data_IF_111597498258
#
_entry.id   IF_111597498258
#
_cell.length_a   1.000
_cell.length_b   1.000
_cell.length_c   1.000
_cell.angle_alpha   90.00
_cell.angle_beta   90.00
_cell.angle_gamma   90.00
#
_symmetry.space_group_name_H-M   'P 1'
#
loop_
_entity.id
_entity.type
_entity.pdbx_description
1 polymer ?
#
# COMPACT_ATOMS: atom_id res chain seq x y z
N UNK A 1 -47.40 26.31 30.54
CA UNK A 1 -46.84 27.63 29.75
C UNK A 1 -45.29 27.59 29.63
N UNK A 2 -45.19 26.11 28.67
CA UNK A 2 -43.87 26.08 28.35
C UNK A 2 -43.33 27.30 27.39
N UNK A 3 -42.26 28.06 27.89
CA UNK A 3 -42.06 29.42 27.10
C UNK A 3 -40.39 28.18 26.50
N UNK A 4 -40.50 27.90 25.19
CA UNK A 4 -39.32 28.00 23.95
C UNK A 4 -38.38 28.63 24.22
N UNK A 5 -37.02 28.17 24.96
CA UNK A 5 -36.07 29.04 24.43
C UNK A 5 -35.18 28.37 23.74
N UNK A 6 -35.78 28.49 22.37
CA UNK A 6 -34.95 28.47 21.50
C UNK A 6 -33.59 29.58 21.30
N UNK A 7 -32.79 30.16 21.82
CA UNK A 7 -31.87 30.35 22.03
C UNK A 7 -30.74 30.16 22.06
N UNK A 8 -30.02 29.20 20.95
CA UNK A 8 -28.53 28.67 21.08
C UNK A 8 -27.39 29.33 21.82
N UNK A 9 -27.35 29.40 22.93
CA UNK A 9 -25.89 30.00 23.24
C UNK A 9 -24.81 29.31 23.12
N UNK A 10 -23.86 29.78 22.17
CA UNK A 10 -22.69 29.68 21.43
C UNK A 10 -22.04 29.13 23.30
N UNK A 11 -21.75 28.01 23.31
CA UNK A 11 -21.12 27.43 23.86
C UNK A 11 -19.69 27.93 24.34
N UNK A 12 -19.18 28.06 25.46
CA UNK A 12 -17.72 28.09 25.86
C UNK A 12 -16.97 26.92 25.12
N UNK A 13 -15.87 27.48 24.55
CA UNK A 13 -15.06 26.20 23.95
C UNK A 13 -13.79 26.26 25.19
N UNK A 14 -13.25 25.03 25.25
CA UNK A 14 -12.20 24.42 25.89
C UNK A 14 -11.34 23.91 25.21
N UNK A 15 -9.74 24.25 25.13
CA UNK A 15 -8.62 23.04 24.82
C UNK A 15 -8.12 22.60 25.68
N UNK A 16 -8.29 21.31 25.34
CA UNK A 16 -7.84 20.17 26.45
C UNK A 16 -6.07 19.86 25.49
N UNK A 17 -5.06 19.76 26.51
CA UNK A 17 -3.70 19.81 26.58
C UNK A 17 -2.91 19.10 27.50
N UNK A 18 -2.18 17.71 26.13
CA UNK A 18 -1.89 16.48 26.65
C UNK A 18 -0.12 16.49 26.39
N UNK A 19 0.87 16.92 27.02
CA UNK A 19 1.93 17.19 27.39
C UNK A 19 2.60 15.84 26.61
N UNK A 20 3.58 15.56 25.86
CA UNK A 20 3.73 14.11 25.14
C UNK A 20 2.62 12.91 24.91
N UNK A 21 2.09 14.20 24.49
CA UNK A 21 0.50 13.02 23.71
C UNK A 21 1.14 12.20 22.12
N UNK A 22 1.74 12.46 21.79
CA UNK A 22 2.32 12.23 20.62
C UNK A 22 2.88 10.33 20.86
N UNK A 23 3.28 10.39 21.85
CA UNK A 23 3.15 9.01 22.39
C UNK A 23 2.34 8.01 22.42
N UNK A 24 1.28 8.24 22.72
CA UNK A 24 -0.20 7.50 22.34
C UNK A 24 -1.22 7.63 21.70
N UNK A 25 -1.70 6.70 21.31
CA UNK A 25 -2.36 6.76 20.29
C UNK A 25 -3.34 7.71 20.66
N UNK A 26 -4.49 8.03 19.60
CA UNK A 26 -5.81 8.89 19.93
C UNK A 26 -6.92 7.92 20.56
N UNK A 27 -6.96 6.77 20.41
CA UNK A 27 -8.40 5.98 21.12
C UNK A 27 -7.69 5.98 22.37
N UNK A 28 -6.64 5.53 22.79
CA UNK A 28 -5.88 5.19 23.64
C UNK A 28 -6.02 6.69 24.88
N UNK A 29 -5.64 7.49 24.32
CA UNK A 29 -5.80 9.06 25.15
C UNK A 29 -7.57 9.21 25.37
N UNK A 30 -8.18 9.21 24.44
CA UNK A 30 -9.95 9.25 24.39
C UNK A 30 -10.25 8.51 25.29
N UNK A 31 -10.04 7.42 25.28
CA UNK A 31 -10.53 6.09 26.74
C UNK A 31 -9.82 6.09 28.14
N UNK A 32 -8.15 6.44 27.93
CA UNK A 32 -8.28 6.44 29.62
C UNK A 32 -8.32 7.81 29.96
N UNK A 33 -8.90 9.37 29.35
CA UNK A 33 -9.59 9.97 30.24
C UNK A 33 -11.03 9.86 29.99
N UNK A 34 -11.69 9.23 29.11
CA UNK A 34 -13.16 8.47 29.79
C UNK A 34 -13.40 7.67 30.89
N UNK A 35 -12.40 6.59 31.07
CA UNK A 35 -12.22 6.15 32.16
C UNK A 35 -12.03 6.61 33.61
N UNK A 36 -11.86 7.88 33.67
CA UNK A 36 -11.43 8.97 34.85
C UNK A 36 -12.66 10.27 35.20
N UNK A 37 -13.06 10.14 33.49
CA UNK A 37 -14.11 11.51 33.84
C UNK A 37 -15.51 10.67 33.62
N UNK A 38 -15.82 11.33 34.80
CA UNK A 38 -17.71 11.25 35.35
C UNK A 38 -18.65 11.67 34.18
N UNK A 39 -18.14 12.48 33.34
CA UNK A 39 -18.88 13.56 32.29
C UNK A 39 -18.63 12.70 30.74
N UNK A 40 -19.35 12.47 30.31
CA UNK A 40 -19.12 11.99 29.00
C UNK A 40 -19.07 13.05 27.94
N UNK A 41 -17.57 12.87 27.28
CA UNK A 41 -17.36 14.40 26.20
C UNK A 41 -16.61 13.57 25.16
N UNK A 42 -16.99 13.87 24.23
CA UNK A 42 -16.55 14.03 22.47
C UNK A 42 -15.66 15.20 22.39
N UNK A 43 -14.88 14.75 21.85
CA UNK A 43 -13.37 15.35 21.35
C UNK A 43 -13.61 16.15 20.22
N UNK A 44 -13.67 16.91 20.13
CA UNK A 44 -13.41 17.76 18.70
C UNK A 44 -12.22 18.48 18.09
N UNK A 45 -11.79 18.48 17.23
CA UNK A 45 -10.38 18.60 16.36
C UNK A 45 -9.18 18.62 16.75
N UNK A 46 -9.28 16.76 17.33
CA UNK A 46 -7.80 16.36 17.83
C UNK A 46 -7.21 16.04 17.00
N UNK A 47 -5.72 16.53 17.14
CA UNK A 47 -4.90 16.78 16.12
C UNK A 47 -3.42 16.73 17.28
N UNK A 48 -2.44 16.33 16.67
CA UNK A 48 -1.01 16.37 17.82
C UNK A 48 -0.59 17.44 16.96
N UNK A 49 -0.10 18.43 17.35
CA UNK A 49 1.19 19.32 17.69
C UNK A 49 2.64 19.78 18.45
N UNK A 50 3.56 19.15 17.44
CA UNK A 50 4.89 19.05 17.95
C UNK A 50 4.92 17.78 18.62
N UNK A 51 5.25 17.94 20.29
CA UNK A 51 4.91 16.86 21.24
C UNK A 51 3.62 16.43 22.10
N UNK A 52 2.94 17.16 21.57
CA UNK A 52 1.56 17.20 22.63
C UNK A 52 0.83 16.95 21.41
N UNK A 53 -0.72 16.53 22.25
CA UNK A 53 -1.88 16.07 21.60
C UNK A 53 -2.76 17.11 22.27
N UNK A 54 -3.52 17.81 21.05
CA UNK A 54 -4.34 18.61 21.92
C UNK A 54 -6.22 18.15 21.08
N UNK A 55 -7.14 19.09 21.89
CA UNK A 55 -8.67 18.09 21.45
C UNK A 55 -9.41 19.41 22.10
N UNK A 56 -10.50 19.58 21.46
CA UNK A 56 -11.78 20.61 21.99
C UNK A 56 -12.82 20.00 22.44
N UNK A 57 -13.97 20.85 23.84
CA UNK A 57 -14.74 20.71 24.01
C UNK A 57 -15.74 21.85 23.75
N UNK A 58 -16.64 21.72 23.76
CA UNK A 58 -17.84 22.73 24.35
C UNK A 58 -18.78 22.78 25.03
N UNK A 59 -18.36 22.22 26.36
CA UNK A 59 -18.84 21.90 27.26
C UNK A 59 -18.47 22.55 28.85
N UNK A 60 -19.07 23.46 29.90
CA UNK A 60 -18.13 23.88 31.16
C UNK A 60 -18.11 22.40 31.85
N UNK A 61 -19.38 21.62 31.72
CA UNK A 61 -19.53 20.65 33.19
C UNK A 61 -18.55 19.48 32.50
N UNK A 62 -18.12 19.23 30.96
CA UNK A 62 -17.21 18.53 30.66
C UNK A 62 -15.43 18.55 30.86
N UNK A 63 -15.54 20.24 30.32
CA UNK A 63 -14.66 20.86 31.20
C UNK A 63 -13.71 20.65 32.14
N UNK A 64 -14.35 20.94 33.05
CA UNK A 64 -14.76 21.02 34.64
C UNK A 64 -14.31 19.65 34.98
N UNK A 65 -14.73 18.52 34.45
CA UNK A 65 -14.36 17.20 34.88
C UNK A 65 -13.53 16.93 34.45
N UNK A 66 -12.56 17.30 32.89
CA UNK A 66 -11.80 17.02 31.96
C UNK A 66 -10.65 17.64 33.10
N UNK A 67 -10.44 18.75 34.21
CA UNK A 67 -9.55 19.36 34.71
C UNK A 67 -8.98 18.14 35.84
N UNK A 68 -10.39 17.82 36.35
CA UNK A 68 -10.33 16.90 38.10
C UNK A 68 -9.30 15.53 36.89
N UNK A 69 -9.14 15.12 35.76
CA UNK A 69 -9.03 13.98 35.50
C UNK A 69 -6.95 14.35 35.76
N UNK A 70 -6.70 15.00 35.97
CA UNK A 70 -5.47 16.17 35.87
C UNK A 70 -4.62 14.79 36.99
N UNK A 71 -3.52 14.12 36.43
CA UNK A 71 -2.71 13.65 37.22
C UNK A 71 -3.10 12.15 37.66
N UNK A 72 -4.50 11.48 36.93
CA UNK A 72 -5.06 10.47 37.33
C UNK A 72 -4.76 9.06 36.29
N UNK A 73 -4.37 9.46 35.53
CA UNK A 73 -4.12 8.93 34.31
C UNK A 73 -2.82 8.45 34.45
N UNK A 74 -2.47 6.63 34.28
CA UNK A 74 -0.49 6.12 34.11
C UNK A 74 -0.56 5.83 32.69
N UNK A 75 0.44 5.36 32.39
CA UNK A 75 0.69 4.58 30.98
C UNK A 75 1.76 3.26 31.27
N UNK A 76 1.72 2.55 30.54
CA UNK A 76 2.13 1.43 30.61
C UNK A 76 3.41 0.82 31.68
N UNK A 77 4.44 2.39 31.13
CA UNK A 77 5.29 2.10 32.09
C UNK A 77 5.13 3.27 33.30
N UNK A 78 4.09 3.20 33.77
CA UNK A 78 3.26 3.84 35.18
C UNK A 78 4.16 5.57 35.39
N UNK A 79 3.93 6.31 34.23
CA UNK A 79 4.74 7.31 34.14
C UNK A 79 3.32 8.16 33.88
N UNK A 80 2.85 9.45 34.86
CA UNK A 80 2.02 9.73 34.95
C UNK A 80 1.48 10.56 33.38
N UNK A 81 0.17 10.82 33.10
CA UNK A 81 -0.21 11.65 32.04
C UNK A 81 -0.99 12.76 32.36
N UNK A 82 -0.17 14.09 31.78
CA UNK A 82 -0.88 15.25 32.53
C UNK A 82 -1.73 15.96 31.58
N UNK A 83 -3.08 16.36 31.94
CA UNK A 83 -4.01 16.61 31.31
C UNK A 83 -4.60 18.24 31.64
N UNK A 84 -4.28 19.22 30.53
CA UNK A 84 -4.44 20.58 31.24
C UNK A 84 -5.96 21.04 30.26
N UNK A 85 -6.53 21.93 30.79
CA UNK A 85 -7.70 22.21 30.34
C UNK A 85 -7.74 23.63 30.33
N UNK A 86 -7.97 24.50 29.29
CA UNK A 86 -8.06 25.96 29.21
C UNK A 86 -9.05 26.28 28.62
N UNK A 87 -9.36 27.38 28.67
CA UNK A 87 -10.74 28.37 28.28
C UNK A 87 -10.35 28.71 26.79
N UNK A 88 -11.11 28.70 25.58
CA UNK A 88 -10.26 28.85 24.20
C UNK A 88 -11.48 29.67 23.56
N UNK A 89 -11.26 30.18 22.08
CA UNK A 89 -12.38 30.51 20.98
C UNK A 89 -12.37 28.84 20.48
N UNK A 90 -13.26 29.19 19.38
CA UNK A 90 -13.67 28.21 18.84
C UNK A 90 -12.12 27.49 18.15
N UNK A 91 -12.24 25.96 17.89
CA UNK A 91 -11.33 26.11 16.72
C UNK A 91 -11.24 26.24 15.86
N UNK A 92 -9.87 26.81 14.99
CA UNK A 92 -9.72 27.87 13.41
C UNK A 92 -10.34 26.58 12.95
N UNK A 93 -10.10 25.16 13.00
CA UNK A 93 -10.82 24.05 11.87
C UNK A 93 -12.23 24.48 11.71
N UNK A 94 -13.04 24.76 13.36
CA UNK A 94 -14.52 24.57 13.05
C UNK A 94 -15.23 26.31 12.53
N UNK A 95 -14.26 26.75 13.01
CA UNK A 95 -14.67 28.63 12.44
C UNK A 95 -14.81 28.29 10.68
N UNK A 96 -14.55 27.65 9.87
CA UNK A 96 -14.41 27.39 8.49
C UNK A 96 -15.13 25.93 7.98
N UNK A 97 -15.96 25.81 8.87
CA UNK A 97 -17.17 24.99 8.50
C UNK A 97 -18.06 25.48 7.92
N UNK A 98 -18.54 24.95 7.09
CA UNK A 98 -19.97 25.09 6.46
C UNK A 98 -21.44 25.13 7.58
N UNK A 99 -21.99 26.40 7.96
CA UNK A 99 -22.86 26.54 8.28
C UNK A 99 -24.12 25.31 7.98
N UNK A 100 -24.60 24.81 8.93
CA UNK A 100 -26.00 24.17 8.45
C UNK A 100 -26.96 24.60 7.50
N UNK A 101 -27.52 25.78 7.37
CA UNK A 101 -27.98 26.28 6.47
C UNK A 101 -27.06 25.91 4.73
N UNK A 102 -26.26 26.29 5.06
CA UNK A 102 -25.20 26.50 3.77
C UNK A 102 -25.06 24.73 3.33
N UNK A 103 -24.75 23.92 4.08
CA UNK A 103 -25.07 22.35 4.51
C UNK A 103 -26.70 22.01 3.36
N UNK A 104 -27.37 22.38 4.03
CA UNK A 104 -28.90 22.42 3.86
C UNK A 104 -28.90 22.78 2.08
N UNK A 105 -28.18 24.29 1.63
CA UNK A 105 -28.45 24.29 0.14
C UNK A 105 -28.11 23.57 -0.51
N UNK A 106 -26.92 22.45 -0.04
CA UNK A 106 -25.51 21.81 -0.74
C UNK A 106 -26.69 20.32 -0.83
N UNK A 107 -27.52 20.09 0.01
CA UNK A 107 -28.10 18.79 0.25
C UNK A 107 -29.76 19.00 -0.52
N UNK A 108 -29.80 17.92 -0.77
CA UNK A 108 -30.96 17.38 -1.06
C UNK A 108 -31.61 17.06 -0.02
N UNK A 109 -33.39 17.46 0.15
CA UNK A 109 -34.38 16.74 1.17
C UNK A 109 -35.38 15.83 0.02
N UNK A 110 -35.35 14.57 0.09
CA UNK A 110 -36.60 14.29 -0.23
C UNK A 110 -37.50 14.72 0.73
N UNK A 111 -38.33 15.60 0.39
CA UNK A 111 -39.21 15.74 0.79
C UNK A 111 -40.42 16.26 -0.22
N UNK A 112 -41.26 15.15 -0.94
CA UNK A 112 -42.84 15.83 -2.05
C UNK A 112 -43.26 17.10 -0.99
N UNK A 113 -43.42 18.33 -2.11
CA UNK A 113 -44.13 19.17 -1.89
C UNK A 113 -43.31 19.93 -1.13
N UNK A 114 -42.13 21.08 -1.43
CA UNK A 114 -42.21 22.41 -1.42
C UNK A 114 -41.29 23.00 -2.40
N UNK A 115 -42.10 23.70 -3.05
CA UNK A 115 -41.47 24.33 -4.22
C UNK A 115 -40.74 25.56 -3.96
N UNK A 116 -38.97 25.06 -3.92
CA UNK A 116 -38.31 25.98 -3.92
C UNK A 116 -36.86 25.58 -4.27
N UNK A 117 -36.65 24.98 -6.18
CA UNK A 117 -35.06 25.30 -6.47
C UNK A 117 -34.40 24.30 -6.45
N UNK A 118 -33.88 23.72 -7.72
CA UNK A 118 -32.53 22.65 -7.56
C UNK A 118 -31.25 22.91 -7.20
N UNK A 119 -30.74 23.04 -5.86
CA UNK A 119 -29.57 21.96 -5.72
C UNK A 119 -28.48 22.34 -6.71
N UNK A 120 -27.73 23.31 -6.50
CA UNK A 120 -26.25 23.56 -7.43
C UNK A 120 -25.60 22.49 -7.88
N UNK A 121 -25.19 21.24 -7.12
CA UNK A 121 -24.34 19.88 -7.40
C UNK A 121 -25.47 19.08 -8.29
N UNK A 122 -27.01 18.97 -8.04
CA UNK A 122 -27.89 18.16 -8.98
C UNK A 122 -27.59 18.71 -10.50
N UNK A 123 -27.67 20.26 -10.30
CA UNK A 123 -27.71 21.61 -12.11
C UNK A 123 -26.43 20.68 -12.44
N UNK A 124 -25.21 20.10 -11.68
CA UNK A 124 -23.57 19.79 -12.51
C UNK A 124 -24.06 18.84 -12.29
N UNK A 125 -24.63 17.76 -11.95
CA UNK A 125 -24.39 16.02 -12.14
C UNK A 125 -25.34 15.62 -14.01
N UNK A 126 -24.24 14.78 -14.41
CA UNK A 126 -24.76 14.08 -15.80
C UNK A 126 -25.17 13.03 -15.25
N UNK A 127 -26.71 12.57 -15.48
CA UNK A 127 -26.61 11.05 -15.34
C UNK A 127 -26.30 10.39 -16.18
N UNK A 128 -25.68 10.60 -17.37
CA UNK A 128 -26.04 9.61 -18.84
C UNK A 128 -24.75 8.90 -18.54
N UNK A 129 -23.34 9.74 -17.97
CA UNK A 129 -22.00 10.00 -18.15
C UNK A 129 -21.62 9.39 -16.54
N UNK A 130 -22.71 9.52 -15.32
CA UNK A 130 -22.81 8.93 -14.09
C UNK A 130 -21.59 10.44 -13.54
N UNK A 131 -21.06 11.62 -14.02
CA UNK A 131 -20.61 12.60 -14.31
C UNK A 131 -20.78 13.80 -13.53
N UNK A 132 -19.90 14.41 -12.32
CA UNK A 132 -20.21 15.77 -11.38
C UNK A 132 -19.73 16.64 -12.01
N UNK A 133 -19.78 18.08 -11.96
CA UNK A 133 -18.77 18.95 -12.67
C UNK A 133 -18.91 20.08 -11.00
N UNK A 134 -17.75 19.94 -10.60
CA UNK A 134 -17.37 20.88 -9.67
C UNK A 134 -16.10 21.88 -10.26
N UNK A 135 -16.29 21.96 -11.42
CA UNK A 135 -15.31 23.05 -11.71
C UNK A 135 -15.84 24.73 -11.57
N UNK A 136 -14.79 25.03 -10.73
CA UNK A 136 -14.93 26.95 -10.55
C UNK A 136 -15.78 26.35 -9.25
N UNK A 137 -16.22 25.74 -8.89
CA UNK A 137 -17.51 25.94 -7.93
C UNK A 137 -17.57 27.04 -6.79
N UNK A 138 -16.86 27.88 -6.25
CA UNK A 138 -16.95 28.72 -5.45
C UNK A 138 -17.69 30.21 -6.05
N UNK A 139 -17.39 30.04 -7.75
CA UNK A 139 -17.94 31.10 -8.45
C UNK A 139 -19.31 30.42 -9.23
N UNK A 140 -19.76 29.33 -8.76
CA UNK A 140 -21.27 29.16 -8.97
C UNK A 140 -22.04 29.97 -9.06
N UNK A 141 -23.25 30.41 -9.94
CA UNK A 141 -24.18 31.54 -10.37
C UNK A 141 -25.11 31.14 -9.00
N UNK A 142 -25.66 30.22 -8.51
CA UNK A 142 -26.71 29.72 -7.53
C UNK A 142 -25.51 29.77 -5.71
N UNK A 143 -24.89 29.48 -6.04
CA UNK A 143 -23.79 29.53 -4.78
C UNK A 143 -23.57 31.04 -4.48
N UNK A 144 -23.18 31.77 -5.39
CA UNK A 144 -22.69 33.27 -5.39
C UNK A 144 -24.21 33.99 -4.63
N UNK A 145 -25.10 33.42 -5.63
CA UNK A 145 -26.84 34.67 -5.42
C UNK A 145 -27.14 33.95 -3.87
N UNK A 146 -26.56 32.49 -3.25
CA UNK A 146 -27.15 32.99 -1.65
C UNK A 146 -26.44 33.28 -1.21
N UNK A 147 -25.38 33.86 -1.28
CA UNK A 147 -23.93 34.17 -0.56
C UNK A 147 -23.34 33.06 0.31
N UNK A 148 -23.12 31.93 -0.21
CA UNK A 148 -22.52 30.39 0.12
C UNK A 148 -21.16 30.60 -0.34
N UNK A 149 -20.02 30.55 0.50
CA UNK A 149 -18.92 30.91 0.01
C UNK A 149 -18.15 29.30 -0.04
N UNK A 150 -18.18 28.52 -0.73
CA UNK A 150 -17.39 27.12 -0.97
C UNK A 150 -15.40 27.28 -1.58
N UNK A 151 -14.90 27.16 -0.45
CA UNK A 151 -13.68 27.24 -0.78
C UNK A 151 -12.93 25.63 -0.66
N UNK A 152 -12.88 24.89 -1.66
CA UNK A 152 -12.68 23.45 -2.01
C UNK A 152 -10.99 22.85 -1.64
N UNK A 153 -10.40 23.88 -1.55
CA UNK A 153 -9.12 23.51 -0.98
C UNK A 153 -8.67 24.00 0.40
N UNK A 154 -10.17 24.06 0.92
CA UNK A 154 -10.03 24.01 2.51
C UNK A 154 -10.59 22.61 2.58
N UNK A 155 -9.73 22.12 3.72
CA UNK A 155 -10.28 20.44 4.22
C UNK A 155 -11.45 20.42 4.56
N UNK A 156 -12.07 21.21 5.36
CA UNK A 156 -13.40 21.05 5.75
C UNK A 156 -14.53 21.10 4.81
N UNK A 157 -14.51 22.16 3.75
CA UNK A 157 -15.26 22.02 2.39
C UNK A 157 -14.97 21.28 1.52
N UNK A 158 -13.76 20.35 1.36
CA UNK A 158 -14.13 19.13 0.65
C UNK A 158 -14.44 18.12 1.22
N UNK A 159 -14.47 18.00 2.53
CA UNK A 159 -14.99 16.64 3.38
C UNK A 159 -16.44 17.08 3.71
N UNK A 160 -16.59 18.03 3.18
CA UNK A 160 -18.59 18.36 3.57
C UNK A 160 -18.73 17.82 1.64
N UNK A 161 -18.15 18.84 0.78
CA UNK A 161 -18.65 17.93 -0.28
C UNK A 161 -18.58 16.42 -0.42
N UNK A 162 -17.84 15.97 -0.63
CA UNK A 162 -17.47 14.35 -0.10
C UNK A 162 -18.55 13.58 0.22
N UNK A 163 -18.98 14.42 1.35
CA UNK A 163 -20.00 13.80 2.40
C UNK A 163 -21.10 13.93 1.91
N UNK A 164 -22.02 14.98 1.12
CA UNK A 164 -22.62 15.21 -0.08
C UNK A 164 -22.78 14.05 -1.42
N UNK A 165 -21.62 13.99 -2.47
CA UNK A 165 -21.18 13.10 -2.78
C UNK A 165 -21.94 11.59 -2.58
N UNK A 166 -21.27 11.15 -1.31
CA UNK A 166 -21.39 10.04 -1.04
C UNK A 166 -22.98 9.38 -0.71
N UNK A 167 -23.59 10.63 -0.63
CA UNK A 167 -25.10 10.42 -0.15
C UNK A 167 -26.15 10.97 -1.09
N UNK A 168 -25.39 11.36 -2.13
CA UNK A 168 -26.64 11.74 -3.15
C UNK A 168 -25.80 11.33 -4.79
N UNK A 169 -24.55 10.52 -4.81
CA UNK A 169 -24.31 10.25 -6.26
C UNK A 169 -23.44 9.45 -5.53
N UNK A 170 -23.66 7.60 -5.08
CA UNK A 170 -23.08 6.65 -4.82
C UNK A 170 -22.69 5.93 -6.14
N UNK A 171 -23.40 6.22 -7.28
CA UNK A 171 -22.74 5.61 -8.22
C UNK A 171 -21.91 6.39 -9.74
N UNK A 172 -21.50 7.71 -8.66
CA UNK A 172 -20.38 8.38 -9.36
C UNK A 172 -18.83 7.75 -9.94
N UNK A 173 -19.07 7.50 -11.44
CA UNK A 173 -17.78 7.49 -11.97
C UNK A 173 -16.78 8.92 -12.68
N UNK A 174 -17.20 9.42 -12.75
CA UNK A 174 -16.61 11.04 -13.24
C UNK A 174 -16.30 12.14 -12.39
N UNK A 175 -15.34 12.71 -11.90
CA UNK A 175 -15.31 14.08 -10.92
C UNK A 175 -14.58 14.88 -11.21
N UNK A 176 -15.36 16.60 -11.60
CA UNK A 176 -14.22 17.00 -12.32
C UNK A 176 -14.19 18.21 -10.87
N UNK A 177 -13.20 18.36 -10.53
CA UNK A 177 -12.53 19.48 -10.04
C UNK A 177 -11.31 20.76 -10.02
N UNK A 178 -11.66 20.59 -11.93
CA UNK A 178 -10.79 21.49 -12.29
C UNK A 178 -10.73 23.09 -11.99
N UNK A 179 -9.56 23.95 -12.47
CA UNK A 179 -10.12 25.28 -11.51
C UNK A 179 -10.58 25.89 -10.51
N UNK A 180 -10.10 24.89 -9.52
CA UNK A 180 -10.80 25.31 -8.14
C UNK A 180 -9.14 25.53 -7.11
N UNK A 181 -8.74 25.93 -7.59
CA UNK A 181 -7.01 26.60 -6.74
C UNK A 181 -6.69 25.23 -5.89
N UNK A 182 -6.51 23.88 -6.20
CA UNK A 182 -6.34 23.05 -5.11
C UNK A 182 -4.93 22.75 -4.90
N UNK A 183 -4.32 23.79 -3.74
CA UNK A 183 -2.78 23.41 -3.34
C UNK A 183 -2.11 22.20 -2.91
N UNK A 184 -3.18 21.58 -2.70
CA UNK A 184 -2.62 20.08 -1.62
C UNK A 184 -4.04 19.17 -1.84
N UNK A 185 -3.81 17.92 -2.37
CA UNK A 185 -4.60 17.18 -1.74
C UNK A 185 -5.37 16.37 -0.46
N UNK A 186 -4.53 16.58 0.36
CA UNK A 186 -5.44 16.71 2.11
C UNK A 186 -6.61 15.77 2.42
N UNK A 187 -7.70 17.32 2.01
CA UNK A 187 -9.26 16.59 2.20
C UNK A 187 -9.61 15.89 1.05
N UNK A 188 -8.72 15.15 0.16
CA UNK A 188 -9.47 14.11 -0.82
C UNK A 188 -9.45 12.90 -0.70
N UNK A 189 -8.15 12.37 0.35
CA UNK A 189 -8.23 11.22 -0.01
C UNK A 189 -9.56 10.27 0.69
N UNK A 190 -10.43 10.80 1.28
CA UNK A 190 -11.60 10.31 2.12
C UNK A 190 -12.62 9.66 0.58
N UNK A 191 -11.86 10.05 -0.28
CA UNK A 191 -12.92 9.53 -1.89
C UNK A 191 -13.02 8.40 -1.87
N UNK A 192 -11.71 7.89 -1.63
CA UNK A 192 -11.50 6.57 -1.57
C UNK A 192 -12.60 5.36 -0.79
N UNK A 193 -13.07 5.96 0.07
CA UNK A 193 -13.98 5.43 0.75
C UNK A 193 -15.88 6.11 0.34
N UNK A 194 -15.78 6.85 -0.02
CA UNK A 194 -16.88 8.25 -0.02
C UNK A 194 -17.65 7.95 -1.47
N UNK A 195 -16.86 7.53 -2.58
CA UNK A 195 -16.72 7.44 -4.32
C UNK A 195 -16.26 6.09 -4.76
N UNK A 196 -16.18 5.04 -4.29
CA UNK A 196 -14.95 4.28 -4.83
C UNK A 196 -14.97 3.87 -5.94
N UNK A 197 -16.23 4.17 -7.08
CA UNK A 197 -16.27 3.67 -8.11
C UNK A 197 -15.85 5.02 -8.99
N UNK A 198 -15.25 5.58 -8.84
CA UNK A 198 -14.60 6.90 -9.54
C UNK A 198 -13.45 6.34 -10.37
N UNK A 199 -14.10 6.53 -11.85
CA UNK A 199 -12.71 6.00 -12.69
C UNK A 199 -12.01 7.04 -13.21
N UNK A 200 -13.03 8.00 -12.93
CA UNK A 200 -12.29 9.54 -14.40
C UNK A 200 -12.11 10.67 -13.08
N UNK A 201 -11.32 11.19 -12.94
CA UNK A 201 -10.88 12.44 -12.34
C UNK A 201 -10.10 13.76 -12.77
N UNK A 202 -10.84 14.91 -12.45
CA UNK A 202 -9.68 16.00 -13.28
C UNK A 202 -9.27 17.45 -12.22
N UNK A 203 -7.90 17.21 -11.88
CA UNK A 203 -7.46 18.12 -11.35
C UNK A 203 -6.74 19.03 -12.20
N UNK A 204 -7.04 19.45 -13.43
CA UNK A 204 -6.40 20.34 -14.07
C UNK A 204 -6.73 21.83 -13.90
N UNK A 205 -5.92 22.41 -14.13
CA UNK A 205 -5.73 24.00 -13.60
C UNK A 205 -5.73 24.25 -12.33
N UNK A 206 -5.59 23.20 -11.43
CA UNK A 206 -4.86 23.67 -9.67
C UNK A 206 -3.61 23.93 -9.87
N UNK A 207 -3.51 24.21 -8.51
CA UNK A 207 -2.01 24.65 -8.07
C UNK A 207 -1.12 23.36 -7.48
N UNK A 208 -0.96 22.43 -7.63
CA UNK A 208 -0.45 21.63 -7.58
C UNK A 208 1.02 21.39 -7.93
N UNK A 209 2.12 21.52 -7.00
CA UNK A 209 3.16 21.50 -7.25
C UNK A 209 4.05 20.35 -7.10
N UNK A 210 3.95 19.09 -7.04
CA UNK A 210 4.01 18.38 -7.15
C UNK A 210 3.58 17.05 -6.87
N UNK A 211 4.21 15.82 -7.72
CA UNK A 211 3.46 14.56 -7.73
C UNK A 211 2.62 14.10 -6.55
N UNK A 212 3.53 13.95 -5.40
CA UNK A 212 3.73 13.64 -4.51
C UNK A 212 2.13 13.58 -3.69
N UNK A 213 1.60 14.49 -4.07
CA UNK A 213 -0.09 15.29 -3.98
C UNK A 213 -0.61 13.85 -4.24
N UNK A 214 -0.82 13.59 -5.07
CA UNK A 214 -1.43 12.47 -5.68
C UNK A 214 -1.41 10.80 -5.04
N UNK A 215 0.06 10.80 -4.23
CA UNK A 215 0.12 9.77 -3.55
C UNK A 215 -1.02 9.49 -2.39
N UNK A 216 -1.28 10.79 -1.92
CA UNK A 216 -2.83 11.13 -1.16
C UNK A 216 -3.90 10.42 -1.44
N UNK A 217 -4.10 10.03 -3.10
CA UNK A 217 -5.16 9.58 -3.76
C UNK A 217 -4.99 8.27 -4.81
N UNK A 218 -3.75 8.13 -4.15
CA UNK A 218 -3.40 6.59 -4.93
C UNK A 218 -4.24 5.43 -4.97
N UNK A 219 -5.10 5.33 -3.89
CA UNK A 219 -6.19 3.89 -3.83
C UNK A 219 -7.41 4.25 -4.78
N UNK A 220 -7.15 5.24 -5.55
CA UNK A 220 -8.81 5.45 -6.36
C UNK A 220 -7.79 4.47 -7.51
N UNK A 221 -8.89 3.59 -8.50
CA UNK A 221 -8.25 2.89 -9.30
C UNK A 221 -9.34 3.50 -10.88
N UNK A 222 -8.23 4.55 -10.88
CA UNK A 222 -8.47 6.06 -12.03
C UNK A 222 -8.13 4.98 -13.48
N UNK A 223 -9.39 5.02 -14.37
CA UNK A 223 -8.33 5.08 -15.60
C UNK A 223 -8.64 6.26 -16.41
N UNK A 224 -8.71 7.41 -16.10
CA UNK A 224 -8.77 8.31 -16.51
C UNK A 224 -8.05 9.72 -15.76
N UNK A 225 -7.58 10.90 -15.94
CA UNK A 225 -6.96 11.43 -14.86
C UNK A 225 -6.77 12.88 -15.86
N UNK A 226 -6.79 13.82 -15.45
CA UNK A 226 -6.36 15.11 -15.99
C UNK A 226 -5.39 15.94 -15.11
N UNK A 227 -4.42 16.55 -15.28
CA UNK A 227 -3.30 17.14 -14.03
C UNK A 227 -2.98 18.65 -15.06
N UNK A 228 -3.05 18.54 -16.53
CA UNK A 228 -2.76 20.01 -17.09
C UNK A 228 -3.07 21.30 -16.29
N UNK A 229 -2.06 22.17 -16.99
CA UNK A 229 -2.05 23.38 -16.14
C UNK A 229 -1.68 23.04 -13.99
N UNK A 230 -0.69 22.85 -13.37
CA UNK A 230 -1.00 23.07 -12.35
C UNK A 230 0.64 22.99 -12.65
N UNK A 231 1.29 23.23 -11.84
CA UNK A 231 2.55 23.65 -11.53
C UNK A 231 3.74 22.14 -11.98
N UNK A 232 2.78 21.35 -11.03
CA UNK A 232 3.74 19.91 -11.07
C UNK A 232 3.53 19.50 -12.69
N UNK A 233 3.59 20.05 -13.44
CA UNK A 233 3.80 19.60 -14.72
C UNK A 233 4.91 20.09 -15.50
N UNK A 234 5.61 21.30 -15.42
CA UNK A 234 6.86 21.66 -15.71
C UNK A 234 8.25 21.23 -14.59
N UNK A 235 7.58 20.07 -14.02
CA UNK A 235 8.99 19.31 -13.14
C UNK A 235 9.59 18.37 -14.33
N UNK A 236 8.78 17.73 -14.96
CA UNK A 236 9.40 16.80 -15.70
C UNK A 236 10.12 17.21 -17.07
N UNK A 237 11.14 17.29 -16.94
CA UNK A 237 12.39 16.44 -18.11
C UNK A 237 11.29 16.13 -19.54
N UNK A 238 10.38 15.42 -19.81
CA UNK A 238 9.73 15.16 -20.64
C UNK A 238 8.43 14.43 -20.38
N UNK A 239 7.70 13.95 -21.69
CA UNK A 239 6.53 13.18 -21.75
C UNK A 239 6.50 11.66 -20.50
N UNK A 240 7.77 10.88 -21.77
CA UNK A 240 7.59 9.76 -20.65
C UNK A 240 8.06 9.88 -19.12
N UNK A 241 8.64 10.75 -18.84
CA UNK A 241 9.17 10.76 -17.40
C UNK A 241 8.12 11.31 -16.44
N UNK A 242 7.04 11.71 -17.04
CA UNK A 242 5.71 12.50 -16.72
C UNK A 242 4.63 10.73 -16.55
N UNK A 243 4.75 10.82 -17.93
CA UNK A 243 3.84 9.79 -17.95
C UNK A 243 4.08 8.43 -16.94
N UNK A 244 5.52 8.38 -16.90
CA UNK A 244 5.95 6.70 -15.91
C UNK A 244 5.89 6.91 -14.60
N UNK A 245 5.83 8.68 -14.05
CA UNK A 245 5.73 8.69 -12.26
C UNK A 245 4.36 8.52 -12.09
N UNK A 246 3.77 9.08 -12.94
CA UNK A 246 1.72 9.27 -12.77
C UNK A 246 1.51 7.78 -12.96
N UNK A 247 1.89 6.79 -13.71
CA UNK A 247 1.58 5.34 -13.36
C UNK A 247 2.45 4.82 -12.19
N UNK A 248 3.20 5.24 -11.83
CA UNK A 248 3.73 4.72 -10.25
C UNK A 248 2.26 5.03 -8.79
N UNK A 249 2.19 6.20 -9.21
CA UNK A 249 0.98 6.20 -8.63
C UNK A 249 -0.80 5.76 -9.16
N UNK A 250 -0.68 5.30 -10.16
CA UNK A 250 -2.17 4.69 -10.94
C UNK A 250 -1.80 3.86 -11.88
N UNK A 251 -1.24 2.15 -11.61
CA UNK A 251 -0.65 1.37 -12.53
C UNK A 251 -1.81 1.55 -13.69
N UNK A 252 -3.31 1.61 -13.61
CA UNK A 252 -4.36 1.05 -14.52
C UNK A 252 -4.71 1.92 -15.19
N UNK A 253 -3.67 3.26 -15.37
CA UNK A 253 -4.56 4.23 -15.98
C UNK A 253 -4.04 3.78 -17.64
N UNK A 254 -4.96 4.12 -17.72
CA UNK A 254 -5.31 4.72 -19.73
C UNK A 254 -5.71 5.45 -20.23
N UNK A 255 -5.62 7.30 -19.70
CA UNK A 255 -5.78 8.06 -20.42
C UNK A 255 -5.32 9.04 -19.10
N UNK A 256 -4.27 9.76 -20.00
CA UNK A 256 -4.08 11.27 -18.76
C UNK A 256 -3.65 12.58 -20.17
N UNK A 257 -4.23 13.39 -19.32
CA UNK A 257 -4.63 14.60 -19.91
C UNK A 257 -5.08 14.64 -21.51
N UNK A 258 -6.12 13.59 -21.58
CA UNK A 258 -6.81 13.03 -23.04
C UNK A 258 -5.85 12.78 -23.69
N UNK A 259 -4.46 11.94 -23.67
CA UNK A 259 -3.73 11.28 -24.10
C UNK A 259 -3.92 9.91 -24.35
N UNK A 260 -4.14 9.09 -25.15
CA UNK A 260 -4.06 7.69 -24.67
C UNK A 260 -2.50 6.81 -24.45
N UNK A 261 -2.58 6.42 -23.11
CA UNK A 261 -1.55 5.46 -22.73
C UNK A 261 -1.23 4.26 -23.52
N UNK A 262 -0.42 3.93 -23.63
CA UNK A 262 0.01 2.21 -23.77
C UNK A 262 -0.60 1.32 -22.34
N UNK A 263 -1.29 0.29 -22.98
CA UNK A 263 -1.45 -0.81 -22.30
C UNK A 263 -0.46 -0.73 -21.34
N UNK A 264 -1.23 -0.74 -19.34
CA UNK A 264 -0.42 -1.10 -18.49
C UNK A 264 0.58 -2.28 -18.87
N UNK A 265 2.34 -1.82 -18.57
CA UNK A 265 2.73 -2.87 -18.28
C UNK A 265 2.46 -3.28 -16.99
N UNK A 266 1.68 -4.66 -16.84
CA UNK A 266 1.90 -5.67 -16.00
C UNK A 266 3.10 -6.23 -15.71
N UNK A 267 3.82 -5.63 -15.20
CA UNK A 267 5.49 -6.01 -14.28
C UNK A 267 4.21 -7.17 -13.24
N UNK A 268 3.74 -8.16 -13.68
CA UNK A 268 2.52 -8.86 -12.96
C UNK A 268 3.36 -8.57 -11.31
N UNK A 269 3.14 -8.32 -10.13
CA UNK A 269 2.92 -8.28 -8.78
C UNK A 269 1.36 -8.99 -9.23
N UNK A 270 1.37 -10.25 -9.60
CA UNK A 270 -0.07 -10.94 -8.94
C UNK A 270 0.90 -11.89 -8.24
N UNK A 271 -0.22 -11.91 -7.17
CA UNK A 271 0.12 -13.17 -5.78
C UNK A 271 0.35 -14.03 -6.62
N UNK A 272 1.38 -14.98 -5.98
CA UNK A 272 2.03 -16.20 -6.96
C UNK A 272 0.96 -16.88 -7.04
N UNK A 273 0.29 -16.60 -8.71
CA UNK A 273 -0.36 -18.10 -9.08
C UNK A 273 0.47 -19.19 -8.79
N UNK A 274 -0.84 -20.24 -8.05
CA UNK A 274 -0.52 -21.61 -7.60
C UNK A 274 0.34 -22.09 -8.48
N UNK A 275 1.97 -22.34 -8.58
CA UNK A 275 2.71 -23.18 -9.42
C UNK A 275 1.32 -24.48 -9.53
N UNK A 276 1.35 -24.38 -10.86
CA UNK A 276 0.78 -25.95 -11.13
C UNK A 276 1.64 -27.02 -10.95
N UNK A 277 1.07 -27.67 -10.23
CA UNK A 277 2.09 -28.81 -9.92
C UNK A 277 2.18 -29.68 -11.13
N UNK A 278 3.92 -30.17 -11.49
CA UNK A 278 3.91 -30.50 -12.76
C UNK A 278 2.97 -31.94 -12.72
N UNK A 279 2.17 -32.03 -13.64
CA UNK A 279 1.29 -33.80 -13.32
C UNK A 279 2.35 -34.48 -13.02
N UNK A 280 2.43 -35.16 -12.05
CA UNK A 280 2.93 -36.34 -11.91
C UNK A 280 2.65 -37.05 -13.25
N UNK A 281 3.65 -37.81 -13.68
CA UNK A 281 3.81 -38.89 -15.05
C UNK A 281 3.48 -39.74 -14.89
N UNK A 282 3.59 -40.65 -13.54
CA UNK A 282 2.80 -41.62 -12.95
C UNK A 282 1.94 -42.02 -11.79
N UNK A 283 0.52 -42.73 -12.40
CA UNK A 283 -0.29 -42.98 -11.96
C UNK A 283 0.00 -44.34 -11.36
N UNK A 284 1.07 -45.12 -11.26
CA UNK A 284 1.75 -46.86 -11.00
C UNK A 284 1.60 -46.99 -9.96
N UNK A 285 1.35 -48.51 -9.17
CA UNK A 285 1.01 -49.13 -8.03
C UNK A 285 2.68 -48.98 -7.53
N UNK A 286 2.21 -48.65 -6.16
CA UNK A 286 2.91 -48.48 -4.88
C UNK A 286 4.19 -49.71 -5.19
N UNK A 287 3.60 -50.74 -5.57
CA UNK A 287 4.51 -52.20 -5.80
C UNK A 287 5.41 -51.97 -6.89
N UNK A 288 5.13 -51.39 -7.73
CA UNK A 288 6.52 -50.67 -9.10
C UNK A 288 7.20 -49.85 -8.72
N UNK A 289 6.71 -48.80 -8.06
CA UNK A 289 7.06 -47.72 -7.47
C UNK A 289 8.46 -48.34 -5.95
N UNK A 290 7.72 -49.16 -5.64
CA UNK A 290 9.00 -50.10 -4.24
C UNK A 290 9.99 -50.83 -5.45
N UNK A 291 9.31 -51.48 -6.46
CA UNK A 291 10.64 -52.49 -7.17
C UNK A 291 11.10 -51.70 -7.87
N UNK A 292 10.96 -49.99 -8.42
CA UNK A 292 12.19 -49.06 -8.60
C UNK A 292 12.93 -48.48 -8.07
N UNK A 293 12.55 -48.23 -6.81
CA UNK A 293 13.57 -47.81 -5.75
C UNK A 293 14.26 -48.72 -5.48
N UNK A 294 13.98 -50.14 -5.41
CA UNK A 294 14.41 -51.23 -4.66
C UNK A 294 15.99 -51.13 -5.65
N UNK A 295 15.20 -51.46 -7.34
CA UNK A 295 16.11 -51.51 -8.35
C UNK A 295 17.53 -50.44 -8.39
N UNK A 296 16.78 -49.11 -8.50
CA UNK A 296 17.87 -48.00 -8.11
C UNK A 296 18.98 -47.96 -6.85
N UNK A 297 18.25 -48.48 -5.95
CA UNK A 297 18.95 -48.46 -4.63
C UNK A 297 19.65 -49.93 -4.94
N UNK A 298 19.69 -50.94 -5.47
CA UNK A 298 20.56 -51.82 -5.44
C UNK A 298 21.63 -51.92 -6.51
N UNK A 299 21.24 -50.73 -7.49
CA UNK A 299 22.49 -51.25 -8.83
C UNK A 299 23.25 -49.62 -9.05
N UNK A 300 23.70 -48.93 -8.45
CA UNK A 300 24.62 -47.62 -8.35
C UNK A 300 24.99 -47.02 -7.02
N UNK A 301 23.51 -46.80 -6.69
CA UNK A 301 23.58 -45.49 -5.19
C UNK A 301 24.53 -46.01 -4.00
N UNK A 302 24.29 -47.21 -3.29
CA UNK A 302 25.49 -47.72 -2.14
C UNK A 302 26.70 -46.89 -2.74
N UNK A 303 27.01 -46.82 -3.41
CA UNK A 303 28.49 -46.59 -4.14
C UNK A 303 28.86 -44.97 -3.54
N UNK A 304 27.72 -44.31 -3.56
CA UNK A 304 27.80 -42.74 -3.23
C UNK A 304 27.52 -42.62 -1.65
N UNK A 305 26.33 -43.82 -1.12
CA UNK A 305 25.82 -43.43 0.06
C UNK A 305 27.15 -43.53 1.24
N UNK A 306 28.35 -43.74 1.47
CA UNK A 306 29.21 -43.85 2.13
C UNK A 306 30.18 -42.59 2.18
N UNK A 307 30.41 -41.66 1.04
CA UNK A 307 30.50 -40.43 0.95
C UNK A 307 29.77 -39.15 1.12
N UNK A 308 28.03 -39.28 1.34
CA UNK A 308 27.24 -38.49 0.83
C UNK A 308 27.04 -37.39 2.15
N UNK A 309 27.30 -36.85 2.18
CA UNK A 309 27.06 -35.39 3.34
C UNK A 309 25.89 -34.70 3.60
N UNK A 310 25.03 -34.90 4.00
CA UNK A 310 23.82 -34.32 4.44
C UNK A 310 23.63 -33.73 5.94
N UNK A 311 23.74 -32.27 5.74
CA UNK A 311 23.87 -31.43 6.76
C UNK A 311 22.77 -31.67 7.50
N UNK A 312 21.54 -31.90 6.97
CA UNK A 312 20.33 -32.26 7.89
C UNK A 312 20.14 -33.62 9.12
N UNK A 313 21.09 -34.52 8.10
CA UNK A 313 21.22 -35.80 8.96
C UNK A 313 22.00 -35.78 9.94
N UNK A 314 23.77 -35.30 9.38
CA UNK A 314 24.98 -35.26 10.22
C UNK A 314 24.68 -34.25 10.84
N UNK A 315 24.40 -34.48 12.26
CA UNK A 315 25.05 -33.62 13.76
C UNK A 315 26.15 -33.53 14.32
N UNK A 316 27.19 -34.52 14.21
CA UNK A 316 28.52 -34.53 14.59
C UNK A 316 29.30 -33.40 13.58
N UNK A 317 30.09 -32.65 14.27
CA UNK A 317 30.95 -31.29 13.61
C UNK A 317 32.14 -32.03 13.08
N UNK A 318 32.53 -32.98 13.69
CA UNK A 318 33.95 -33.39 13.21
C UNK A 318 33.68 -34.36 12.13
N UNK A 319 32.89 -34.92 11.76
CA UNK A 319 32.30 -36.01 10.54
C UNK A 319 31.85 -34.73 9.61
N UNK A 320 31.46 -33.90 9.65
CA UNK A 320 30.99 -33.24 8.78
C UNK A 320 32.06 -32.37 8.12
N UNK A 321 33.21 -32.14 8.76
CA UNK A 321 33.96 -31.37 8.50
C UNK A 321 35.00 -32.56 7.63
N UNK A 322 35.38 -34.07 8.07
CA UNK A 322 35.82 -35.13 7.33
C UNK A 322 35.25 -35.58 5.90
N UNK A 323 34.36 -35.03 5.72
CA UNK A 323 33.53 -35.72 4.33
C UNK A 323 33.43 -34.26 3.56
N UNK A 324 33.76 -33.28 4.12
CA UNK A 324 33.99 -32.16 3.00
C UNK A 324 36.03 -31.84 2.68
N UNK A 325 36.03 -32.31 1.58
CA UNK A 325 37.37 -32.34 0.70
C UNK A 325 37.81 -30.64 0.12
N UNK A 326 38.88 -30.53 0.71
CA UNK A 326 39.33 -28.82 0.80
C UNK A 326 40.65 -28.58 -0.13
N UNK A 327 41.43 -30.12 0.05
CA UNK A 327 42.53 -29.59 -1.27
C UNK A 327 42.25 -30.31 -2.37
N UNK A 328 42.89 -29.21 -3.25
CA UNK A 328 42.63 -30.17 -4.40
C UNK A 328 43.27 -31.36 -4.78
N UNK A 329 44.18 -31.77 -3.89
CA UNK A 329 44.68 -33.44 -4.14
C UNK A 329 43.47 -33.73 -3.79
N UNK A 330 42.96 -33.88 -2.51
CA UNK A 330 41.95 -34.54 -1.71
C UNK A 330 40.49 -34.79 -2.71
N UNK A 331 40.19 -33.71 -3.52
CA UNK A 331 39.00 -33.74 -4.56
C UNK A 331 39.72 -34.13 -5.46
N UNK A 332 40.34 -34.21 -6.35
CA UNK A 332 41.25 -35.38 -7.44
C UNK A 332 41.14 -36.83 -7.07
N UNK A 333 41.50 -37.06 -5.81
CA UNK A 333 41.70 -38.65 -5.09
C UNK A 333 40.39 -39.07 -5.04
N UNK A 334 39.55 -38.25 -4.55
CA UNK A 334 37.90 -38.35 -4.14
C UNK A 334 36.84 -38.44 -5.61
N UNK A 335 37.28 -37.67 -6.41
CA UNK A 335 36.98 -38.16 -8.05
C UNK A 335 37.12 -39.07 -8.60
N UNK A 336 38.56 -39.52 -8.41
CA UNK A 336 38.93 -41.00 -9.04
C UNK A 336 38.45 -42.13 -8.75
N UNK A 337 38.37 -42.30 -7.63
CA UNK A 337 37.44 -43.60 -6.68
C UNK A 337 35.62 -43.18 -6.98
N UNK A 338 35.43 -42.17 -7.64
CA UNK A 338 33.83 -42.34 -8.41
C UNK A 338 33.85 -43.13 -10.00
N UNK A 339 32.66 -44.18 -9.88
CA UNK A 339 32.29 -44.54 -10.47
C UNK A 339 32.77 -44.28 -12.14
N UNK A 340 32.90 -44.54 -13.19
CA UNK A 340 33.10 -43.97 -14.42
C UNK A 340 31.53 -43.34 -15.07
N UNK A 341 31.68 -42.50 -15.58
CA UNK A 341 30.44 -41.70 -16.06
C UNK A 341 30.35 -41.05 -17.41
N UNK A 342 29.11 -41.33 -18.26
CA UNK A 342 29.21 -40.92 -19.48
C UNK A 342 27.87 -39.68 -19.55
N UNK A 343 28.44 -38.70 -19.94
CA UNK A 343 27.40 -37.51 -19.74
C UNK A 343 26.72 -36.96 -21.31
N UNK A 344 25.43 -36.86 -21.83
CA UNK A 344 24.92 -36.41 -22.82
C UNK A 344 25.34 -34.37 -22.67
N UNK A 345 26.24 -33.91 -22.66
CA UNK A 345 26.52 -32.75 -22.88
C UNK A 345 25.47 -31.69 -23.28
N UNK A 346 24.45 -31.75 -24.58
CA UNK A 346 23.69 -31.42 -25.22
C UNK A 346 21.89 -31.41 -24.43
N UNK A 347 22.31 -32.32 -23.50
CA UNK A 347 20.91 -32.23 -22.28
C UNK A 347 20.85 -30.98 -20.96
N UNK A 348 22.18 -30.95 -21.43
CA UNK A 348 22.78 -29.74 -19.83
C UNK A 348 21.56 -28.39 -19.87
N UNK A 349 21.48 -27.92 -18.95
CA UNK A 349 20.75 -26.89 -18.21
C UNK A 349 21.69 -26.08 -17.26
N UNK A 350 22.45 -24.80 -17.68
CA UNK A 350 23.30 -24.44 -17.03
C UNK A 350 22.55 -22.92 -16.29
N UNK A 351 22.07 -23.09 -14.87
CA UNK A 351 21.86 -21.75 -14.45
C UNK A 351 23.04 -20.84 -13.77
N UNK A 352 23.25 -19.68 -13.90
CA UNK A 352 23.93 -19.15 -13.72
C UNK A 352 23.55 -18.30 -12.44
N UNK A 353 23.79 -18.37 -11.26
CA UNK A 353 23.00 -17.86 -9.89
C UNK A 353 23.45 -16.75 -9.77
N UNK A 354 24.82 -16.05 -9.57
CA UNK A 354 25.65 -14.81 -9.21
C UNK A 354 26.52 -14.87 -10.25
N UNK A 355 26.98 -13.56 -10.99
CA UNK A 355 28.08 -13.31 -11.72
C UNK A 355 28.49 -11.39 -10.69
N UNK A 356 29.97 -11.90 -10.23
CA UNK A 356 30.58 -10.53 -10.01
C UNK A 356 31.85 -10.37 -10.71
N UNK A 357 32.47 -9.41 -11.08
CA UNK A 357 33.68 -8.31 -11.84
C UNK A 357 34.74 -9.07 -11.69
N UNK A 358 35.04 -10.15 -10.70
CA UNK A 358 36.05 -11.44 -10.76
C UNK A 358 36.08 -12.03 -10.85
N UNK A 359 34.62 -13.41 -11.42
CA UNK A 359 34.06 -14.33 -11.65
C UNK A 359 33.91 -14.75 -13.08
N UNK A 360 34.92 -14.75 -14.33
CA UNK A 360 34.91 -14.96 -15.84
C UNK A 360 35.75 -16.62 -15.75
N UNK A 361 34.67 -17.49 -16.40
CA UNK A 361 34.96 -19.12 -16.57
C UNK A 361 35.55 -18.40 -17.73
N UNK A 362 36.96 -19.17 -18.56
CA UNK A 362 37.47 -19.02 -19.61
C UNK A 362 37.83 -20.37 -19.56
N UNK A 363 37.38 -21.28 -20.91
CA UNK A 363 38.37 -22.76 -20.87
C UNK A 363 39.52 -22.26 -21.68
N UNK A 364 40.63 -22.18 -20.96
CA UNK A 364 42.00 -22.29 -21.70
C UNK A 364 43.01 -22.48 -20.67
N UNK A 365 43.65 -23.65 -20.77
CA UNK A 365 45.37 -24.12 -20.54
C UNK A 365 46.10 -22.59 -20.08
N UNK A 366 46.67 -22.69 -19.08
CA UNK A 366 48.09 -21.70 -19.07
C UNK A 366 48.00 -21.02 -17.34
N UNK A 367 49.69 -20.79 -16.65
CA UNK A 367 49.88 -21.30 -15.40
C UNK A 367 49.27 -19.88 -13.96
N UNK A 368 49.19 -20.93 -13.64
CA UNK A 368 48.65 -20.20 -11.92
C UNK A 368 49.27 -19.21 -11.59
N UNK A 369 47.94 -17.94 -10.71
CA UNK A 369 48.56 -16.97 -10.10
C UNK A 369 47.76 -17.06 -9.09
N UNK A 370 48.09 -16.67 -8.10
CA UNK A 370 47.26 -17.09 -6.69
C UNK A 370 45.97 -16.15 -6.39
N UNK A 371 44.87 -16.60 -6.62
CA UNK A 371 43.88 -16.11 -5.70
C UNK A 371 42.12 -17.16 -5.13
N UNK A 372 42.03 -17.31 -4.61
CA UNK A 372 41.05 -17.74 -3.88
C UNK A 372 40.06 -17.32 -4.63
N UNK A 373 39.77 -18.39 -5.68
CA UNK A 373 38.13 -18.67 -6.14
C UNK A 373 37.40 -19.29 -5.43
N UNK A 374 36.28 -18.47 -5.15
CA UNK A 374 34.97 -19.30 -4.76
C UNK A 374 33.77 -19.39 -5.41
N UNK A 375 33.42 -20.60 -6.20
CA UNK A 375 32.11 -20.77 -7.40
C UNK A 375 31.67 -21.73 -6.23
N UNK A 376 30.02 -21.70 -6.54
CA UNK A 376 28.71 -22.59 -6.29
C UNK A 376 27.95 -22.18 -7.51
N UNK A 377 28.48 -23.39 -8.38
CA UNK A 377 27.80 -24.18 -9.32
C UNK A 377 26.25 -24.92 -9.00
N UNK A 378 25.22 -24.69 -9.37
CA UNK A 378 24.08 -25.37 -9.16
C UNK A 378 23.56 -26.44 -10.34
N UNK A 379 23.77 -27.15 -10.64
CA UNK A 379 23.60 -28.47 -11.92
C UNK A 379 22.41 -28.20 -11.47
N UNK A 380 21.09 -28.62 -12.04
CA UNK A 380 19.96 -29.18 -12.02
C UNK A 380 19.57 -29.66 -13.54
N UNK A 381 19.01 -30.99 -13.03
CA UNK A 381 18.34 -31.88 -14.63
C UNK A 381 16.68 -31.02 -14.94
N UNK A 382 16.97 -30.56 -15.86
CA UNK A 382 15.04 -30.53 -16.37
C UNK A 382 14.37 -31.62 -15.99
N UNK A 383 13.56 -31.77 -15.48
CA UNK A 383 12.35 -32.98 -15.53
C UNK A 383 12.03 -33.87 -17.25
N UNK A 384 12.17 -35.08 -16.50
CA UNK A 384 11.62 -36.53 -17.06
C UNK A 384 12.77 -37.07 -18.16
N UNK A 385 13.76 -37.84 -17.42
CA UNK A 385 14.61 -38.71 -17.77
C UNK A 385 13.78 -39.79 -18.07
N UNK A 386 13.32 -40.60 -19.29
CA UNK A 386 13.59 -41.98 -19.90
C UNK A 386 14.71 -41.35 -20.38
N UNK A 387 15.58 -42.25 -19.44
CA UNK A 387 16.86 -42.97 -20.08
C UNK A 387 16.96 -44.16 -19.15
N UNK A 388 16.63 -45.46 -19.87
CA UNK A 388 17.29 -46.29 -19.97
C UNK A 388 18.76 -46.75 -18.91
N UNK A 389 19.33 -46.41 -18.11
CA UNK A 389 20.68 -46.76 -17.70
C UNK A 389 20.60 -48.22 -18.41
N UNK A 390 21.36 -48.26 -19.39
CA UNK A 390 21.79 -49.80 -19.89
C UNK A 390 23.55 -49.66 -19.40
N UNK A 391 23.66 -50.75 -18.79
CA UNK A 391 25.27 -51.11 -18.13
C UNK A 391 26.19 -51.60 -19.45
N UNK A 392 27.14 -50.79 -19.95
CA UNK A 392 27.85 -51.28 -21.01
C UNK A 392 28.76 -52.44 -20.32
N UNK A 393 28.26 -53.66 -21.65
CA UNK A 393 29.12 -54.78 -21.35
C UNK A 393 30.49 -54.51 -21.11
N UNK A 394 30.75 -55.12 -21.08
CA UNK A 394 32.38 -55.79 -20.87
C UNK A 394 32.27 -56.07 -21.46
N UNK A 395 33.48 -55.80 -22.38
CA UNK A 395 34.76 -56.41 -23.47
C UNK A 395 35.49 -57.15 -22.82
N UNK A 396 34.98 -58.42 -23.11
CA UNK A 396 36.32 -59.41 -22.72
C UNK A 396 37.05 -59.68 -23.46
N UNK A 397 38.40 -59.35 -22.81
CA UNK A 397 39.57 -59.81 -23.67
C UNK A 397 40.83 -60.24 -22.17
#
# INVERSE_FOLDING_TARGET
VEKNTQNGDLGTWFKVTIPYGIKYDKTWIVNSIQSHCNVPFTPVAFHYNKNQAHFFVQDVSAACALKKVNCKIHDEKNQKVFVFVNLSTKPQSMQKMLKPKEMAQLKVIHTQGTSSSPLTLNKRYDVSQQALDLQRLRFDPDLVKHHIDIILNRRNCMAATLKIIERNFPELLSLNLCDNKLHQLDGLPDIIEKAPKVKTLNLSKNKLKSAWELGKVKGLKLEELWLEGNPLCSTFSDQSAYVSTIREYFPKLLRLDGQELGSPIIIGIEAPEIIKPCKESYKGSETIKSLVLQFLLQSSLEKYFKDSRNIKNIKDPHLRVQLLKHTKREIVDSLSVLPRTQHDLNSYVVDLCIQTVSTCFLPQSGPESWSRYHCLLFLKWKESLQVLFLPSPELSS
#
